data_IF_491197652165
#
_entry.id   IF_491197652165
#
_cell.length_a   1.000
_cell.length_b   1.000
_cell.length_c   1.000
_cell.angle_alpha   90.00
_cell.angle_beta   90.00
_cell.angle_gamma   90.00
#
_symmetry.space_group_name_H-M   'P 1'
#
loop_
_entity.id
_entity.type
_entity.pdbx_description
1 polymer ?
#
# COMPACT_ATOMS: atom_id res chain seq x y z
N UNK A 1 13.05 7.92 22.75
CA UNK A 1 11.77 9.04 22.26
C UNK A 1 10.65 7.57 22.09
N UNK A 2 9.29 8.10 22.49
CA UNK A 2 8.50 6.94 22.52
C UNK A 2 7.37 7.15 21.54
N UNK A 3 6.91 5.69 21.35
CA UNK A 3 6.25 5.71 20.00
C UNK A 3 4.28 6.90 20.23
N UNK A 4 4.29 6.61 21.09
CA UNK A 4 3.61 8.09 21.53
C UNK A 4 3.86 9.18 21.06
N UNK A 5 5.31 9.73 21.04
CA UNK A 5 5.50 11.24 20.35
C UNK A 5 5.48 11.44 18.92
N UNK A 6 4.80 10.10 18.02
CA UNK A 6 4.73 10.12 16.96
C UNK A 6 3.17 10.66 16.31
N UNK A 7 2.07 10.42 17.24
CA UNK A 7 0.93 10.70 17.55
C UNK A 7 0.43 12.14 16.79
N UNK A 8 1.28 13.28 17.38
CA UNK A 8 0.68 14.44 16.97
C UNK A 8 2.30 15.10 16.43
N UNK A 9 2.19 15.84 15.46
CA UNK A 9 3.67 15.89 14.73
C UNK A 9 3.64 17.16 15.10
N UNK A 10 3.53 17.86 15.84
CA UNK A 10 3.07 19.65 16.46
C UNK A 10 3.69 19.22 18.21
N UNK A 11 3.01 18.28 18.74
CA UNK A 11 3.85 17.89 20.07
C UNK A 11 5.41 17.27 19.73
N UNK A 12 5.24 16.27 18.65
CA UNK A 12 6.57 15.15 18.42
C UNK A 12 7.65 16.76 18.39
N UNK A 13 7.42 17.44 17.61
CA UNK A 13 8.53 18.97 17.34
C UNK A 13 8.92 19.26 18.73
N UNK A 14 7.40 19.73 19.64
CA UNK A 14 7.84 20.79 20.45
C UNK A 14 8.62 19.84 21.33
N UNK A 15 8.53 18.30 21.72
CA UNK A 15 9.17 17.51 22.50
C UNK A 15 10.62 17.07 21.81
N UNK A 16 10.56 17.05 20.91
CA UNK A 16 12.07 16.63 19.82
C UNK A 16 13.19 18.14 20.36
N UNK A 17 12.47 18.89 20.34
CA UNK A 17 13.12 20.43 20.26
C UNK A 17 13.28 20.63 22.21
N UNK A 18 12.41 20.07 23.11
CA UNK A 18 12.83 19.98 24.14
C UNK A 18 13.96 19.04 24.42
N UNK A 19 13.97 18.01 24.41
CA UNK A 19 14.77 17.00 24.41
C UNK A 19 16.27 17.06 23.79
N UNK A 20 16.14 17.93 22.58
CA UNK A 20 17.65 18.07 22.17
C UNK A 20 18.12 18.98 22.86
N UNK A 21 17.87 20.05 23.54
CA UNK A 21 18.32 21.04 24.50
C UNK A 21 18.44 20.78 25.35
N UNK A 22 17.92 19.61 26.39
CA UNK A 22 18.54 18.68 27.61
C UNK A 22 19.84 18.37 27.69
N UNK A 23 20.69 18.70 28.85
CA UNK A 23 22.27 18.13 28.47
C UNK A 23 22.30 17.24 29.61
N UNK A 24 21.26 16.55 30.05
CA UNK A 24 21.11 14.79 31.14
C UNK A 24 20.68 14.06 30.41
N UNK A 25 20.67 13.88 29.16
CA UNK A 25 20.14 12.96 27.79
C UNK A 25 21.91 12.70 27.49
N UNK A 26 21.89 11.10 27.11
CA UNK A 26 22.88 10.78 26.50
C UNK A 26 21.96 10.88 24.67
N UNK A 27 22.90 11.52 24.38
CA UNK A 27 22.76 11.76 22.66
C UNK A 27 24.27 11.60 21.92
N UNK A 28 23.81 11.60 20.92
CA UNK A 28 24.62 11.74 19.65
C UNK A 28 23.95 13.02 18.89
N UNK A 29 25.22 13.81 18.18
CA UNK A 29 24.50 15.07 17.48
C UNK A 29 25.06 14.78 15.60
N UNK A 30 24.14 14.60 15.30
CA UNK A 30 24.36 14.65 13.06
C UNK A 30 23.41 15.53 12.78
N UNK A 31 24.07 15.94 11.90
CA UNK A 31 23.09 16.87 10.78
C UNK A 31 21.51 16.44 9.86
N UNK A 32 21.05 16.73 9.98
CA UNK A 32 19.61 16.08 9.19
C UNK A 32 20.06 16.26 7.91
N UNK A 33 21.13 16.37 7.12
CA UNK A 33 21.58 16.17 5.88
C UNK A 33 22.15 14.90 6.31
N UNK A 34 23.19 14.33 6.99
CA UNK A 34 23.38 13.38 7.57
C UNK A 34 22.68 12.07 7.71
N UNK A 35 21.96 12.75 9.17
CA UNK A 35 20.75 11.31 9.06
C UNK A 35 20.40 11.05 7.84
N UNK A 36 19.57 11.59 6.65
CA UNK A 36 18.46 11.55 5.93
C UNK A 36 19.63 10.91 4.81
N UNK A 37 20.77 11.01 4.53
CA UNK A 37 21.54 10.81 3.28
C UNK A 37 22.60 9.55 3.72
N UNK A 38 22.82 9.52 4.74
CA UNK A 38 23.78 8.27 4.96
C UNK A 38 23.11 7.00 5.87
N UNK A 39 22.11 7.67 6.57
CA UNK A 39 21.02 6.65 7.38
C UNK A 39 20.10 6.34 6.66
N UNK A 40 19.35 7.13 6.04
CA UNK A 40 18.27 6.71 5.24
C UNK A 40 18.48 5.61 3.87
N UNK A 41 18.55 6.95 3.13
CA UNK A 41 18.80 6.70 1.75
C UNK A 41 19.98 5.93 1.27
N UNK A 42 21.26 6.23 1.68
CA UNK A 42 21.99 4.65 1.34
C UNK A 42 21.90 3.28 1.99
N UNK A 43 21.16 3.24 3.19
CA UNK A 43 20.84 1.97 3.89
C UNK A 43 19.70 1.27 3.10
N UNK A 44 18.91 2.43 2.39
CA UNK A 44 17.44 1.74 2.01
C UNK A 44 17.88 1.20 0.24
N UNK A 45 18.70 2.02 -0.20
CA UNK A 45 19.57 1.47 -1.31
C UNK A 45 20.42 0.76 -1.57
N UNK A 46 21.23 0.47 -0.50
CA UNK A 46 22.31 -1.00 -0.18
C UNK A 46 21.56 -1.87 0.28
N UNK A 47 20.21 -1.93 1.00
CA UNK A 47 19.79 -3.46 1.36
C UNK A 47 18.35 -3.38 1.28
N UNK A 48 17.64 -2.20 0.32
CA UNK A 48 16.61 -2.11 -0.28
C UNK A 48 15.28 -2.02 0.63
N UNK A 49 15.63 -2.43 2.06
CA UNK A 49 14.33 -3.09 3.48
C UNK A 49 14.40 -1.83 4.28
N UNK A 50 15.10 -0.73 4.29
CA UNK A 50 14.35 0.49 5.56
C UNK A 50 12.98 1.24 4.59
N UNK A 51 11.78 0.15 5.27
CA UNK A 51 10.77 1.21 4.90
C UNK A 51 10.29 1.92 5.37
N UNK A 52 9.69 2.94 5.23
CA UNK A 52 9.14 4.01 5.31
C UNK A 52 7.88 4.49 5.81
N UNK A 53 7.66 5.31 6.86
CA UNK A 53 6.00 5.43 7.02
C UNK A 53 6.17 6.82 7.16
N UNK A 54 4.84 7.90 6.40
CA UNK A 54 4.91 9.25 6.73
C UNK A 54 3.71 8.86 7.32
N UNK A 55 3.99 9.17 8.79
CA UNK A 55 2.69 9.07 10.02
C UNK A 55 2.00 10.44 9.97
N UNK A 56 2.25 11.52 9.27
CA UNK A 56 1.62 12.73 9.35
C UNK A 56 0.27 12.26 7.84
N UNK A 57 0.65 11.70 6.80
CA UNK A 57 0.30 11.26 6.05
C UNK A 57 -1.31 10.30 6.29
N UNK A 58 -0.51 9.17 7.45
CA UNK A 58 -1.13 7.94 7.53
C UNK A 58 -2.22 8.58 8.58
N UNK A 59 -2.32 9.51 9.72
CA UNK A 59 -2.96 9.96 10.69
C UNK A 59 -4.16 10.92 9.76
N UNK A 60 -4.06 11.97 9.20
CA UNK A 60 -4.75 12.31 8.63
C UNK A 60 -5.59 12.13 7.37
N UNK A 61 -4.91 11.11 6.15
CA UNK A 61 -5.62 10.23 5.24
C UNK A 61 -6.50 8.71 5.50
N UNK A 62 -5.89 8.25 6.85
CA UNK A 62 -6.82 6.97 7.19
C UNK A 62 -7.85 7.19 7.32
N UNK A 63 -8.84 6.07 7.63
CA UNK A 63 -9.95 5.33 7.82
C UNK A 63 -10.37 5.64 9.17
N UNK A 64 -9.19 6.10 10.38
CA UNK A 64 -9.79 6.55 11.43
C UNK A 64 -9.43 7.56 11.88
N UNK A 65 -10.63 8.15 12.93
CA UNK A 65 -10.61 9.67 14.21
C UNK A 65 -8.80 9.49 14.40
N UNK A 66 -8.15 10.40 14.69
CA UNK A 66 -7.42 10.36 16.02
C UNK A 66 -7.32 10.75 16.90
N UNK A 67 -8.68 10.93 17.31
CA UNK A 67 -9.09 11.41 18.59
C UNK A 67 -9.62 9.70 19.35
N UNK A 68 -10.14 9.42 18.44
CA UNK A 68 -10.63 7.60 19.05
C UNK A 68 -9.39 6.88 18.70
N UNK A 69 -9.02 6.61 17.41
CA UNK A 69 -7.76 5.57 17.30
C UNK A 69 -6.89 6.14 16.58
N UNK A 70 -5.46 5.63 17.25
CA UNK A 70 -4.27 6.13 16.72
C UNK A 70 -3.82 5.30 15.96
N UNK A 71 -3.12 5.43 14.56
CA UNK A 71 -2.05 4.42 14.46
C UNK A 71 -0.41 4.36 14.27
N UNK A 72 -0.25 3.51 14.82
CA UNK A 72 1.15 3.56 15.39
C UNK A 72 2.28 3.09 14.47
N UNK A 73 1.92 2.06 13.84
CA UNK A 73 2.87 1.07 12.56
C UNK A 73 1.89 0.72 11.86
N UNK A 74 2.63 0.01 10.46
CA UNK A 74 2.01 -0.55 9.73
C UNK A 74 2.72 -2.13 9.78
N UNK A 75 2.14 -3.05 8.90
CA UNK A 75 2.26 -4.61 8.72
C UNK A 75 3.84 -4.85 7.80
N UNK A 76 4.17 -5.83 7.84
CA UNK A 76 5.90 -6.06 7.49
C UNK A 76 5.47 -5.20 5.75
N UNK A 77 4.81 -5.95 5.50
CA UNK A 77 4.18 -5.13 3.24
C UNK A 77 3.74 -3.82 3.50
N UNK A 78 3.76 -3.02 4.41
CA UNK A 78 3.23 -1.42 4.80
C UNK A 78 1.78 -1.21 3.78
N UNK A 79 1.10 -2.28 3.68
CA UNK A 79 -0.21 -1.55 3.12
C UNK A 79 -1.21 -1.69 4.43
N UNK A 80 -1.40 -2.36 5.52
CA UNK A 80 -1.72 -2.27 6.23
C UNK A 80 -1.86 -1.48 7.28
N UNK A 81 -3.15 -0.21 7.76
CA UNK A 81 -2.40 0.56 8.43
C UNK A 81 -3.79 0.40 9.78
N UNK A 82 -3.97 -0.30 10.93
CA UNK A 82 -5.09 -0.46 12.03
C UNK A 82 -4.64 -0.20 12.96
N UNK A 83 -5.17 0.39 14.01
CA UNK A 83 -5.09 0.80 15.05
C UNK A 83 -4.93 -0.63 16.06
N UNK A 84 -4.01 -0.69 17.41
CA UNK A 84 -3.65 -1.69 17.58
C UNK A 84 -3.86 -0.90 19.42
N UNK A 85 -3.88 -2.03 20.11
CA UNK A 85 -3.77 -1.85 21.66
C UNK A 85 -2.60 -2.98 21.88
N UNK A 86 -1.97 -2.20 23.18
CA UNK A 86 -1.03 -3.16 23.64
C UNK A 86 -1.11 -4.16 24.82
N UNK A 87 -0.81 -5.46 24.58
CA UNK A 87 -1.15 -6.21 25.89
C UNK A 87 -0.22 -6.65 26.93
N UNK A 88 -0.81 -7.05 27.85
CA UNK A 88 0.86 -8.07 28.67
C UNK A 88 0.71 -9.22 28.56
N UNK A 89 -0.52 -9.90 28.56
CA UNK A 89 -0.73 -11.63 28.78
C UNK A 89 -1.80 -12.21 27.70
N UNK A 90 -1.47 -13.37 27.20
CA UNK A 90 -2.55 -13.68 26.15
C UNK A 90 -4.19 -13.77 26.45
N UNK A 91 -3.97 -13.70 27.84
CA UNK A 91 -5.59 -13.61 28.28
C UNK A 91 -6.17 -12.28 28.55
N UNK A 92 -5.01 -11.18 28.21
CA UNK A 92 -5.39 -9.87 27.99
C UNK A 92 -6.65 -9.51 27.14
N UNK A 93 -7.99 -9.06 28.01
CA UNK A 93 -9.26 -8.79 26.94
C UNK A 93 -9.45 -7.61 26.31
N UNK A 94 -8.14 -6.65 26.73
CA UNK A 94 -8.01 -5.35 26.30
C UNK A 94 -6.96 -5.00 25.04
N UNK A 95 -6.20 -6.24 24.53
CA UNK A 95 -5.57 -6.08 23.63
C UNK A 95 -6.01 -5.87 22.58
N UNK A 96 -5.51 -5.63 21.21
CA UNK A 96 -5.81 -5.50 19.75
C UNK A 96 -4.79 -5.68 18.93
N UNK A 97 -4.80 -6.59 17.70
CA UNK A 97 -3.70 -6.99 17.09
C UNK A 97 -4.45 -6.56 15.44
N UNK A 98 -3.35 -5.77 14.78
CA UNK A 98 -3.83 -5.82 13.04
C UNK A 98 -4.27 -7.40 12.45
N UNK A 99 -5.07 -7.30 11.81
CA UNK A 99 -5.95 -8.75 10.86
C UNK A 99 -5.18 -8.08 9.28
N UNK A 100 -4.70 -8.88 8.68
CA UNK A 100 -4.61 -8.87 7.05
C UNK A 100 -5.30 -9.64 6.83
N UNK A 101 -6.81 -9.03 6.22
CA UNK A 101 -7.90 -9.55 5.61
C UNK A 101 -8.04 -9.18 3.97
N UNK A 102 -7.26 -9.98 3.10
CA UNK A 102 -7.04 -9.19 2.11
C UNK A 102 -7.37 -10.03 0.51
N UNK A 103 -8.04 -9.02 -0.33
CA UNK A 103 -8.64 -9.39 -1.64
C UNK A 103 -7.94 -8.30 -2.73
N UNK A 104 -7.62 -8.75 -3.88
CA UNK A 104 -7.80 -7.75 -5.15
C UNK A 104 -9.00 -8.22 -6.35
N UNK A 105 -9.22 -7.03 -7.30
CA UNK A 105 -9.68 -6.59 -8.08
C UNK A 105 -9.00 -6.68 -9.01
N UNK A 106 -9.09 -7.60 -9.93
CA UNK A 106 -8.25 -8.06 -11.63
C UNK A 106 -8.76 -6.71 -12.34
N UNK A 107 -8.22 -5.50 -12.45
CA UNK A 107 -9.36 -4.67 -13.43
C UNK A 107 -9.09 -5.12 -15.10
N UNK A 108 -7.59 -5.45 -15.15
CA UNK A 108 -7.62 -6.54 -16.74
C UNK A 108 -8.87 -7.36 -17.13
N UNK A 109 -9.85 -7.84 -16.16
CA UNK A 109 -10.93 -8.62 -16.57
C UNK A 109 -11.92 -7.75 -17.12
N UNK A 110 -12.15 -5.95 -17.18
CA UNK A 110 -12.80 -5.68 -16.83
C UNK A 110 -13.07 -5.17 -18.62
N UNK A 111 -13.83 -4.51 -19.28
CA UNK A 111 -14.00 -3.78 -20.31
C UNK A 111 -14.03 -2.24 -19.83
N UNK A 112 -15.01 -2.02 -18.71
CA UNK A 112 -15.31 -0.73 -17.92
C UNK A 112 -15.52 -0.57 -16.84
N UNK A 113 -15.57 0.43 -15.97
CA UNK A 113 -15.15 0.25 -14.62
C UNK A 113 -16.82 -0.15 -13.60
N UNK A 114 -17.62 0.26 -14.34
CA UNK A 114 -18.55 -0.27 -13.68
C UNK A 114 -19.23 -1.96 -14.19
N UNK A 115 -18.64 -2.71 -15.10
CA UNK A 115 -19.05 -3.68 -14.86
C UNK A 115 -17.73 -4.48 -13.21
N UNK A 116 -17.06 -3.71 -12.75
CA UNK A 116 -16.85 -3.97 -11.22
C UNK A 116 -17.73 -4.38 -10.25
N UNK A 117 -18.78 -3.32 -10.45
CA UNK A 117 -19.78 -3.58 -9.70
C UNK A 117 -20.06 -4.43 -8.47
N UNK A 118 -20.44 -5.71 -9.37
CA UNK A 118 -20.73 -7.39 -9.32
C UNK A 118 -19.84 -7.94 -7.93
N UNK A 119 -18.33 -7.88 -8.84
CA UNK A 119 -16.78 -8.44 -8.46
C UNK A 119 -16.92 -7.96 -6.87
N UNK A 120 -16.60 -6.73 -6.98
CA UNK A 120 -16.84 -5.42 -5.66
C UNK A 120 -17.63 -6.55 -4.71
N UNK A 121 -18.63 -6.06 -4.75
CA UNK A 121 -19.69 -6.77 -3.62
C UNK A 121 -19.66 -7.74 -3.44
N UNK A 122 -19.20 -9.42 -4.24
CA UNK A 122 -19.27 -10.44 -3.90
C UNK A 122 -17.81 -11.01 -2.83
N UNK A 123 -16.66 -9.94 -3.68
CA UNK A 123 -15.25 -10.25 -2.98
C UNK A 123 -15.42 -9.78 -1.52
N UNK A 124 -16.55 -8.39 -1.45
CA UNK A 124 -16.18 -8.08 -0.19
C UNK A 124 -16.79 -9.22 1.20
N UNK A 125 -18.26 -9.70 0.44
CA UNK A 125 -19.12 -10.44 0.99
C UNK A 125 -18.49 -11.33 1.43
N UNK A 126 -17.61 -12.26 0.60
CA UNK A 126 -16.81 -13.51 0.38
C UNK A 126 -15.77 -13.16 2.21
N UNK A 127 -15.26 -12.06 2.06
CA UNK A 127 -14.29 -11.86 2.78
C UNK A 127 -14.74 -11.54 4.30
N UNK A 128 -15.97 -10.88 4.16
CA UNK A 128 -16.82 -10.71 5.42
C UNK A 128 -16.87 -12.08 5.88
N UNK A 129 -17.52 -13.39 5.01
CA UNK A 129 -18.19 -14.58 5.79
C UNK A 129 -16.67 -15.29 6.37
N UNK A 130 -15.35 -15.17 5.62
CA UNK A 130 -14.67 -15.78 6.27
C UNK A 130 -14.02 -15.23 8.01
N UNK A 131 -14.46 -13.81 8.03
CA UNK A 131 -14.22 -13.12 9.26
C UNK A 131 -15.33 -13.46 10.07
N UNK A 132 -16.31 -13.78 9.76
CA UNK A 132 -17.65 -14.12 10.80
C UNK A 132 -17.30 -15.68 10.79
N UNK A 133 -16.72 -16.46 9.52
CA UNK A 133 -16.85 -18.07 10.44
C UNK A 133 -15.19 -18.84 10.63
N UNK A 134 -15.12 -17.85 10.92
CA UNK A 134 -13.05 -18.26 11.29
C UNK A 134 -13.26 -18.57 12.86
N UNK A 135 -12.31 -19.15 13.77
CA UNK A 135 -12.08 -19.29 14.86
C UNK A 135 -10.53 -18.90 15.05
N UNK A 136 -10.61 -17.61 16.17
CA UNK A 136 -9.82 -16.78 15.99
C UNK A 136 -8.58 -17.63 17.26
N UNK A 137 -7.35 -17.49 17.30
CA UNK A 137 -6.12 -18.33 17.95
C UNK A 137 -6.06 -17.82 19.44
N UNK A 138 -6.54 -16.08 19.33
CA UNK A 138 -5.94 -15.09 20.43
C UNK A 138 -7.59 -14.57 20.34
N UNK A 139 -8.07 -14.15 22.14
CA UNK A 139 -8.85 -12.87 22.30
C UNK A 139 -8.51 -11.77 21.81
N UNK A 140 -7.80 -10.97 21.36
CA UNK A 140 -6.57 -9.59 20.59
C UNK A 140 -7.10 -9.60 19.29
N UNK A 141 -7.06 -11.36 18.52
CA UNK A 141 -7.47 -11.35 17.47
C UNK A 141 -9.04 -11.14 17.16
N UNK A 142 -9.96 -11.72 17.91
CA UNK A 142 -11.02 -11.79 18.27
C UNK A 142 -11.68 -10.43 18.20
N UNK A 143 -11.12 -9.55 18.81
CA UNK A 143 -11.23 -8.38 19.47
C UNK A 143 -11.30 -7.57 18.32
N UNK A 144 -10.23 -7.36 17.64
CA UNK A 144 -10.14 -7.13 16.41
C UNK A 144 -11.28 -7.11 15.28
N UNK A 145 -11.31 -8.61 14.98
CA UNK A 145 -12.86 -8.50 14.31
C UNK A 145 -13.94 -8.05 14.48
N UNK A 146 -13.69 -8.28 15.91
CA UNK A 146 -15.82 -8.13 16.15
C UNK A 146 -15.74 -6.41 16.51
N UNK A 147 -14.57 -5.67 16.76
CA UNK A 147 -14.61 -4.12 16.96
C UNK A 147 -14.68 -3.35 15.34
N UNK A 148 -13.77 -3.64 14.90
CA UNK A 148 -13.71 -3.17 13.31
C UNK A 148 -13.78 -4.22 12.07
N UNK A 149 -14.01 -5.35 11.56
CA UNK A 149 -14.07 -6.37 10.70
C UNK A 149 -13.36 -5.87 9.42
N UNK A 150 -11.56 -5.42 9.80
CA UNK A 150 -10.59 -4.89 8.54
C UNK A 150 -11.08 -5.52 7.27
N UNK A 151 -10.98 -5.10 6.54
CA UNK A 151 -10.72 -5.47 4.61
C UNK A 151 -9.33 -4.69 4.21
N UNK A 152 -8.72 -5.16 3.24
CA UNK A 152 -7.61 -4.53 2.58
C UNK A 152 -8.09 -5.14 0.86
N UNK A 153 -8.78 -4.66 0.25
CA UNK A 153 -9.19 -5.18 -1.17
C UNK A 153 -8.30 -3.77 -1.94
N UNK A 154 -7.52 -4.75 -3.05
CA UNK A 154 -6.50 -4.24 -3.86
C UNK A 154 -6.84 -4.47 -5.15
N UNK A 155 -5.71 -3.67 -6.09
CA UNK A 155 -6.20 -4.02 -7.43
C UNK A 155 -4.89 -5.10 -8.03
N UNK A 156 -5.27 -5.61 -9.11
CA UNK A 156 -3.83 -6.38 -9.62
C UNK A 156 -4.35 -6.62 -10.91
N UNK A 157 -3.04 -6.49 -11.96
CA UNK A 157 -3.18 -6.42 -13.18
C UNK A 157 -3.16 -5.15 -14.07
N UNK A 158 -2.42 -4.33 -12.86
CA UNK A 158 -2.62 -2.71 -13.47
C UNK A 158 -1.61 -2.49 -15.05
N UNK A 159 -0.72 -3.48 -15.00
CA UNK A 159 0.76 -3.31 -16.42
C UNK A 159 0.09 -3.91 -17.32
N UNK A 160 -0.65 -5.06 -17.66
CA UNK A 160 -1.85 -5.42 -18.91
C UNK A 160 -2.74 -4.34 -18.87
N UNK A 161 -3.68 -3.85 -17.81
CA UNK A 161 -4.88 -2.77 -18.17
C UNK A 161 -4.05 -1.91 -18.50
N UNK A 162 -2.89 -1.59 -18.31
CA UNK A 162 -2.18 -0.14 -19.52
C UNK A 162 -1.80 -0.35 -20.35
N UNK A 163 -1.19 -1.66 -20.72
CA UNK A 163 -0.83 -2.29 -22.23
C UNK A 163 -2.45 -2.35 -23.09
N UNK A 164 -3.28 -2.79 -22.51
CA UNK A 164 -4.59 -3.33 -23.18
C UNK A 164 -5.91 -1.72 -23.75
N UNK A 165 -4.86 -0.67 -23.20
CA UNK A 165 -5.68 0.74 -23.33
C UNK A 165 -4.60 1.30 -23.81
N UNK A 166 -3.43 0.79 -24.49
CA UNK A 166 -2.38 2.02 -24.55
C UNK A 166 -1.94 2.75 -24.08
N UNK A 167 -2.02 3.13 -22.64
CA UNK A 167 -1.74 3.94 -21.87
C UNK A 167 -0.25 3.40 -20.52
N UNK A 168 0.00 4.79 -20.40
CA UNK A 168 1.23 4.60 -19.69
C UNK A 168 1.28 4.97 -18.48
N UNK A 169 2.05 4.29 -17.29
CA UNK A 169 2.18 5.02 -15.92
C UNK A 169 2.64 6.41 -16.26
N UNK A 170 2.09 7.20 -15.08
CA UNK A 170 2.29 8.53 -15.26
C UNK A 170 1.87 9.85 -16.33
N UNK A 171 1.39 9.04 -17.57
CA UNK A 171 0.82 10.07 -17.93
C UNK A 171 -0.55 10.90 -17.90
N UNK A 172 -0.56 11.84 -18.19
CA UNK A 172 -2.14 12.41 -17.54
C UNK A 172 -3.28 11.94 -18.05
N UNK A 173 -3.46 11.48 -18.98
CA UNK A 173 -4.81 10.43 -19.71
C UNK A 173 -4.85 9.57 -18.91
N UNK A 174 -3.61 8.19 -18.66
CA UNK A 174 -3.53 7.48 -17.86
C UNK A 174 -4.14 7.52 -16.08
N UNK A 175 -3.76 8.39 -15.76
CA UNK A 175 -3.58 9.24 -14.71
C UNK A 175 -5.25 9.14 -14.58
N UNK A 176 -5.57 9.84 -14.87
CA UNK A 176 -7.38 10.25 -15.51
C UNK A 176 -8.01 9.11 -15.63
N UNK A 177 -7.73 8.34 -15.97
CA UNK A 177 -8.30 7.14 -16.61
C UNK A 177 -8.43 6.03 -15.11
N UNK A 178 -7.13 5.99 -14.09
CA UNK A 178 -6.36 5.20 -13.11
C UNK A 178 -7.97 6.11 -12.25
N UNK A 179 -7.34 7.20 -12.10
CA UNK A 179 -8.46 7.95 -11.26
C UNK A 179 -10.37 7.54 -11.15
N UNK A 180 -10.38 7.43 -12.14
CA UNK A 180 -12.18 6.94 -12.58
C UNK A 180 -12.28 5.40 -11.98
N UNK A 181 -11.32 4.61 -12.49
CA UNK A 181 -11.16 3.08 -12.28
C UNK A 181 -11.42 2.77 -10.73
N UNK A 182 -10.47 3.66 -10.25
CA UNK A 182 -10.22 3.58 -8.61
C UNK A 182 -11.21 4.41 -7.80
N UNK A 183 -11.91 5.34 -8.54
CA UNK A 183 -13.18 5.81 -7.37
C UNK A 183 -14.27 4.93 -7.77
N UNK A 184 -14.42 3.99 -8.68
CA UNK A 184 -15.86 3.20 -9.47
C UNK A 184 -15.42 2.16 -8.24
N UNK A 185 -14.31 1.86 -8.11
CA UNK A 185 -13.94 0.65 -6.99
C UNK A 185 -13.98 1.15 -5.75
N UNK A 186 -13.41 2.02 -5.35
CA UNK A 186 -14.19 2.68 -3.70
C UNK A 186 -15.12 2.60 -3.76
N UNK A 187 -16.15 3.77 -4.53
CA UNK A 187 -17.84 3.57 -4.67
C UNK A 187 -17.75 2.21 -4.53
N UNK A 188 -18.29 1.33 -5.14
CA UNK A 188 -18.70 0.31 -5.04
C UNK A 188 -18.40 -0.89 -3.89
N UNK A 189 -17.13 -1.19 -3.31
CA UNK A 189 -16.97 -1.54 -1.81
C UNK A 189 -17.39 -0.57 -0.92
N UNK A 190 -17.68 0.41 -0.79
CA UNK A 190 -17.96 1.42 0.08
C UNK A 190 -20.05 1.15 0.20
N UNK A 191 -20.32 0.80 -0.65
CA UNK A 191 -21.69 0.35 -1.04
C UNK A 191 -22.05 -0.86 -0.66
N UNK A 192 -21.06 -1.84 -0.54
CA UNK A 192 -20.97 -2.91 -0.38
C UNK A 192 -21.22 -3.11 1.08
N UNK A 193 -20.34 -2.39 1.95
CA UNK A 193 -20.04 -2.16 3.39
C UNK A 193 -21.13 -1.94 3.84
N UNK A 194 -22.02 -0.48 3.59
CA UNK A 194 -23.46 -0.60 3.81
C UNK A 194 -24.63 -0.86 3.42
N UNK A 195 -24.58 -2.19 2.38
CA UNK A 195 -25.38 -3.24 2.43
C UNK A 195 -25.24 -4.04 3.09
N UNK A 196 -24.03 -4.23 3.52
CA UNK A 196 -23.98 -5.66 4.71
C UNK A 196 -24.03 -4.80 6.17
N UNK A 197 -24.63 -3.75 6.30
CA UNK A 197 -24.15 -3.02 7.67
C UNK A 197 -25.69 -3.25 7.63
N UNK A 198 -26.66 -3.22 6.45
CA UNK A 198 -27.95 -3.04 6.83
C UNK A 198 -28.43 -4.30 6.95
N UNK A 199 -27.93 -5.56 6.62
CA UNK A 199 -27.87 -6.91 6.58
C UNK A 199 -27.63 -7.04 7.65
N UNK A 200 -26.39 -6.74 8.59
CA UNK A 200 -25.99 -8.01 9.34
C UNK A 200 -25.88 -6.81 10.54
N UNK A 201 -26.00 -5.56 10.38
CA UNK A 201 -25.48 -4.72 11.42
C UNK A 201 -23.70 -4.04 10.91
N UNK A 202 -23.60 -2.83 11.91
CA UNK A 202 -22.62 -2.29 11.76
C UNK A 202 -21.31 -2.29 12.32
N UNK A 203 -20.34 -2.85 12.62
CA UNK A 203 -19.66 -3.18 12.69
C UNK A 203 -19.68 -1.93 14.25
N UNK A 204 -18.67 -2.56 15.54
CA UNK A 204 -18.85 -1.69 16.67
C UNK A 204 -18.09 -0.38 16.69
N UNK A 205 -16.96 -0.34 15.76
CA UNK A 205 -16.53 0.88 16.23
C UNK A 205 -16.68 1.93 14.84
N UNK A 206 -17.51 1.08 14.06
CA UNK A 206 -18.35 2.15 12.86
C UNK A 206 -18.28 3.48 13.25
N UNK A 207 -19.13 4.40 14.16
CA UNK A 207 -18.91 5.70 14.56
C UNK A 207 -18.30 6.13 14.95
N UNK A 208 -16.78 5.35 15.23
CA UNK A 208 -15.27 6.09 15.17
C UNK A 208 -14.71 6.21 14.09
N UNK A 209 -15.19 5.56 12.94
CA UNK A 209 -14.31 5.92 11.69
C UNK A 209 -14.82 7.40 11.18
N UNK A 210 -14.51 7.65 9.90
CA UNK A 210 -14.33 8.68 9.68
C UNK A 210 -15.84 8.16 8.20
N UNK A 211 -15.91 6.92 8.00
CA UNK A 211 -16.68 6.33 7.14
C UNK A 211 -17.88 6.58 7.78
N UNK A 212 -18.02 6.47 9.39
CA UNK A 212 -19.67 6.54 10.02
C UNK A 212 -20.00 7.86 10.59
N UNK A 213 -18.76 8.91 9.98
CA UNK A 213 -19.07 10.01 9.98
C UNK A 213 -19.51 10.56 8.87
N UNK A 214 -19.39 9.89 8.04
CA UNK A 214 -19.46 10.23 7.04
C UNK A 214 -18.70 11.19 6.07
N UNK A 215 -17.42 10.89 6.11
CA UNK A 215 -16.42 11.02 5.47
C UNK A 215 -15.54 10.34 4.40
N UNK A 216 -14.86 10.38 3.37
CA UNK A 216 -14.68 9.31 2.38
C UNK A 216 -12.88 9.53 2.51
N UNK A 217 -11.85 8.57 1.92
CA UNK A 217 -11.01 8.96 1.49
C UNK A 217 -10.25 9.68 0.76
N UNK A 218 -10.92 9.66 -0.42
CA UNK A 218 -10.27 10.96 -1.16
C UNK A 218 -10.70 12.23 -0.74
N UNK A 219 -11.92 12.69 0.24
CA UNK A 219 -12.09 13.65 0.91
C UNK A 219 -10.63 14.37 1.13
N UNK A 220 -10.09 12.98 1.91
CA UNK A 220 -8.90 13.56 3.41
C UNK A 220 -7.39 13.60 2.11
N UNK A 221 -7.79 13.26 1.10
CA UNK A 221 -6.08 13.48 -0.01
C UNK A 221 -5.50 14.62 0.43
N UNK A 222 -3.97 14.20 0.17
CA UNK A 222 -2.99 15.17 0.17
C UNK A 222 -3.63 16.40 -1.13
N UNK A 223 -3.22 18.14 -1.10
CA UNK A 223 -3.59 18.82 -1.99
C UNK A 223 -2.53 18.47 -3.17
N UNK A 224 -1.47 17.88 -3.15
CA UNK A 224 -0.45 17.72 -3.96
C UNK A 224 -0.96 16.93 -5.07
N UNK A 225 -1.81 15.93 -4.85
CA UNK A 225 -2.18 15.23 -5.48
C UNK A 225 -3.32 15.16 -6.47
N UNK A 226 -3.83 16.73 -6.47
CA UNK A 226 -4.63 17.42 -7.09
C UNK A 226 -3.92 17.91 -8.79
N UNK A 227 -2.52 17.83 -8.35
CA UNK A 227 -1.67 18.42 -9.63
C UNK A 227 -1.72 17.01 -10.91
N UNK A 228 -2.24 15.55 -10.45
CA UNK A 228 -1.67 14.50 -11.29
C UNK A 228 -3.28 14.39 -12.14
N UNK A 229 -4.28 14.49 -11.42
CA UNK A 229 -5.69 14.01 -12.08
C UNK A 229 -6.62 15.53 -11.40
N UNK A 230 -7.88 15.27 -12.08
CA UNK A 230 -9.29 15.77 -11.54
C UNK A 230 -9.90 15.02 -10.65
N UNK A 231 -10.15 15.20 -9.22
CA UNK A 231 -10.98 14.73 -8.31
C UNK A 231 -12.44 14.78 -8.25
N UNK A 232 -13.19 15.98 -9.33
CA UNK A 232 -14.31 15.88 -9.62
C UNK A 232 -14.90 14.51 -9.38
N UNK A 233 -16.05 14.50 -8.26
CA UNK A 233 -16.53 13.22 -8.01
C UNK A 233 -17.58 12.86 -9.61
N UNK A 234 -17.36 11.90 -9.46
CA UNK A 234 -18.02 11.53 -11.22
C UNK A 234 -19.64 10.34 -10.62
N UNK A 235 -19.86 10.04 -9.60
CA UNK A 235 -20.37 9.20 -8.86
C UNK A 235 -21.30 10.06 -7.89
N UNK A 236 -22.54 9.29 -7.40
CA UNK A 236 -23.53 9.61 -6.48
C UNK A 236 -22.96 9.51 -4.87
N UNK A 237 -21.69 10.32 -4.48
CA UNK A 237 -21.17 9.61 -2.87
C UNK A 237 -22.16 10.50 -1.83
N UNK A 238 -23.20 11.29 -2.08
CA UNK A 238 -23.66 12.22 -1.49
C UNK A 238 -24.97 11.34 -1.02
N UNK A 239 -26.03 10.74 -1.71
CA UNK A 239 -26.59 9.22 -1.74
C UNK A 239 -26.24 8.33 -0.54
N UNK A 240 -25.38 7.82 -1.10
CA UNK A 240 -24.28 6.82 -0.17
C UNK A 240 -23.40 7.76 0.96
N UNK A 241 -23.38 8.46 1.27
CA UNK A 241 -22.83 9.18 2.41
C UNK A 241 -24.31 9.47 3.14
N UNK A 242 -25.54 9.88 3.25
CA UNK A 242 -26.43 9.83 3.58
C UNK A 242 -26.73 7.92 4.20
N UNK A 243 -26.66 7.30 3.58
CA UNK A 243 -27.01 5.94 3.72
C UNK A 243 -26.16 5.51 4.73
N UNK A 244 -24.55 5.69 4.54
CA UNK A 244 -23.23 5.36 5.48
C UNK A 244 -24.08 6.62 6.76
N UNK A 245 -24.06 7.21 7.22
CA UNK A 245 -24.42 7.91 7.86
C UNK A 245 -25.93 7.24 9.05
N UNK A 246 -26.85 6.85 7.87
CA UNK A 246 -27.94 5.97 8.86
C UNK A 246 -27.82 4.70 8.88
N UNK A 247 -27.11 3.73 8.44
CA UNK A 247 -26.81 2.37 8.65
C UNK A 247 -25.27 1.98 9.53
N UNK A 248 -24.37 2.73 9.08
CA UNK A 248 -23.19 2.73 9.14
C UNK A 248 -22.42 1.93 8.60
N UNK A 249 -21.49 1.49 8.65
CA UNK A 249 -20.32 0.31 8.08
C UNK A 249 -20.16 -0.94 8.67
N UNK A 250 -20.30 -1.81 7.54
CA UNK A 250 -19.86 -3.41 8.10
C UNK A 250 -18.14 -3.36 8.87
N UNK A 251 -17.73 -2.62 7.72
CA UNK A 251 -16.13 -2.95 7.48
C UNK A 251 -15.61 -1.68 7.81
N UNK A 252 -14.97 -1.14 9.20
CA UNK A 252 -14.14 0.26 9.33
C UNK A 252 -13.03 0.20 7.96
N UNK A 253 -12.21 -0.64 7.74
CA UNK A 253 -11.78 -0.48 6.22
C UNK A 253 -12.01 -1.54 5.41
N UNK A 254 -11.87 -0.66 4.01
CA UNK A 254 -12.49 -1.84 2.90
C UNK A 254 -10.93 -1.76 1.94
N UNK A 255 -10.00 -0.93 1.74
CA UNK A 255 -9.11 -0.99 0.79
C UNK A 255 -7.57 -1.31 1.16
N UNK A 256 -6.07 -1.44 0.64
CA UNK A 256 -5.56 -1.67 0.67
C UNK A 256 -4.62 -2.32 -0.54
N UNK A 257 -3.62 -2.05 -0.81
CA UNK A 257 -2.89 -2.45 -1.83
C UNK A 257 -1.77 -3.67 -1.73
N UNK A 258 -1.66 -4.55 -1.40
CA UNK A 258 -1.12 -5.51 -1.24
C UNK A 258 0.00 -6.05 -2.47
N UNK A 259 1.23 -6.82 -2.19
CA UNK A 259 2.22 -7.38 -3.17
C UNK A 259 1.02 -8.54 -3.28
N UNK A 260 0.90 -8.85 -4.95
CA UNK A 260 -0.02 -10.51 -5.18
C UNK A 260 0.54 -11.17 -5.91
N UNK A 261 1.96 -11.49 -5.51
CA UNK A 261 2.79 -12.10 -6.79
C UNK A 261 2.25 -13.53 -6.90
N UNK A 262 2.15 -14.37 -5.77
CA UNK A 262 1.44 -15.74 -5.79
C UNK A 262 -0.11 -15.71 -6.53
N UNK A 263 -0.88 -14.65 -6.09
CA UNK A 263 -2.35 -14.84 -6.30
C UNK A 263 -2.51 -14.32 -7.81
N UNK A 264 -1.23 -13.79 -8.00
CA UNK A 264 -1.37 -13.26 -9.58
C UNK A 264 -0.95 -14.39 -10.64
N UNK A 265 0.28 -15.12 -10.22
CA UNK A 265 0.42 -16.05 -11.10
C UNK A 265 -0.91 -17.34 -11.29
N UNK A 266 -1.62 -17.53 -10.22
CA UNK A 266 -2.44 -18.28 -10.37
C UNK A 266 -3.73 -18.23 -11.29
N UNK A 267 -3.84 -17.04 -11.18
CA UNK A 267 -4.83 -15.96 -12.23
C UNK A 267 -4.02 -15.69 -13.68
N UNK A 268 -3.11 -15.94 -13.94
CA UNK A 268 -2.35 -15.07 -14.76
C UNK A 268 -2.27 -13.72 -15.55
N UNK A 269 -1.61 -12.91 -14.26
CA UNK A 269 -1.95 -11.30 -14.30
C UNK A 269 -0.79 -11.25 -13.79
N UNK A 270 -0.27 -10.23 -14.37
CA UNK A 270 0.68 -9.36 -13.61
C UNK A 270 0.75 -8.24 -12.59
N UNK A 271 1.49 -8.66 -11.48
CA UNK A 271 1.47 -8.27 -9.86
C UNK A 271 1.07 -7.01 -9.62
N UNK A 272 0.00 -6.75 -9.01
CA UNK A 272 -0.06 -6.12 -8.23
C UNK A 272 -0.73 -4.47 -9.30
N UNK A 273 -0.17 -3.69 -8.65
CA UNK A 273 -0.21 -2.27 -9.72
C UNK A 273 1.16 -2.35 -9.87
N UNK A 274 2.56 -2.99 -9.95
CA UNK A 274 3.62 -2.55 -10.81
C UNK A 274 3.83 -2.91 -11.87
N UNK A 275 4.83 -2.16 -12.76
CA UNK A 275 5.58 -2.90 -13.85
C UNK A 275 5.90 -4.47 -14.40
N UNK A 276 5.96 -4.97 -14.77
CA UNK A 276 6.75 -6.00 -14.64
C UNK A 276 7.76 -5.66 -15.38
N UNK A 277 8.80 -6.50 -14.43
CA UNK A 277 10.49 -6.49 -14.72
C UNK A 277 10.60 -7.10 -16.46
N UNK A 278 9.91 -8.22 -16.43
CA UNK A 278 10.03 -8.80 -17.80
C UNK A 278 9.02 -9.07 -18.73
N UNK A 279 8.97 -9.53 -20.02
CA UNK A 279 7.69 -9.60 -20.35
C UNK A 279 7.38 -11.22 -20.21
N UNK A 280 8.67 -11.92 -20.21
CA UNK A 280 8.48 -13.46 -19.80
C UNK A 280 9.81 -13.44 -18.57
N UNK A 281 8.88 -13.94 -17.39
CA UNK A 281 9.78 -14.71 -16.07
C UNK A 281 9.67 -15.87 -15.75
N UNK A 282 10.85 -16.93 -15.32
CA UNK A 282 10.68 -17.86 -14.67
C UNK A 282 10.87 -18.05 -13.31
N UNK A 283 9.57 -18.31 -12.65
CA UNK A 283 9.86 -18.55 -11.31
C UNK A 283 10.06 -19.81 -10.71
N UNK A 284 10.80 -19.60 -9.42
CA UNK A 284 10.83 -21.33 -8.97
C UNK A 284 10.41 -21.29 -7.79
N UNK A 285 9.93 -22.84 -7.58
CA UNK A 285 9.34 -22.77 -6.21
C UNK A 285 9.94 -24.12 -5.44
N UNK A 286 9.37 -24.70 -4.68
CA UNK A 286 9.77 -26.50 -4.28
C UNK A 286 9.33 -27.66 -4.84
N UNK A 287 8.27 -26.80 -5.94
CA UNK A 287 7.42 -28.19 -7.10
C UNK A 287 7.90 -28.03 -8.40
N UNK A 288 9.01 -27.06 -8.68
CA UNK A 288 9.99 -26.75 -9.82
C UNK A 288 9.78 -25.48 -10.41
N UNK A 289 10.58 -25.52 -11.09
CA UNK A 289 10.17 -24.37 -11.93
C UNK A 289 9.62 -23.87 -13.37
N UNK A 290 8.63 -22.61 -13.40
CA UNK A 290 7.58 -22.68 -14.44
C UNK A 290 7.95 -21.14 -14.64
N UNK A 291 7.34 -20.91 -16.33
CA UNK A 291 7.79 -19.84 -16.91
C UNK A 291 6.26 -18.82 -16.78
N UNK A 292 6.06 -17.90 -16.62
CA UNK A 292 5.31 -16.82 -16.62
C UNK A 292 5.42 -15.64 -17.64
N UNK A 293 4.37 -15.61 -18.54
CA UNK A 293 4.44 -14.83 -19.58
C UNK A 293 3.13 -13.70 -19.29
N UNK A 294 3.49 -12.44 -19.34
CA UNK A 294 2.45 -11.91 -19.30
C UNK A 294 0.94 -11.57 -20.29
N UNK A 295 0.08 -11.37 -19.31
CA UNK A 295 -1.04 -11.50 -20.53
C UNK A 295 -1.42 -10.84 -21.91
N UNK A 296 -1.89 -11.73 -23.20
CA UNK A 296 -1.91 -11.53 -24.30
C UNK A 296 0.01 -10.83 -25.45
N UNK A 297 0.41 -11.87 -24.74
CA UNK A 297 1.80 -11.46 -25.16
C UNK A 297 2.01 -11.22 -26.05
N UNK A 298 1.39 -12.36 -27.48
CA UNK A 298 1.66 -12.00 -29.03
C UNK A 298 0.97 -10.99 -29.46
N UNK A 299 0.27 -10.18 -28.88
CA UNK A 299 -0.61 -8.73 -29.15
C UNK A 299 0.35 -7.55 -28.46
N UNK A 300 0.36 -7.50 -27.39
CA UNK A 300 0.77 -6.91 -26.27
C UNK A 300 2.23 -6.38 -26.14
N UNK A 301 2.96 -7.14 -26.48
CA UNK A 301 4.54 -7.12 -25.75
C UNK A 301 5.12 -5.88 -26.11
N UNK A 302 4.72 -5.53 -27.26
CA UNK A 302 5.29 -4.19 -27.15
C UNK A 302 4.52 -2.64 -26.74
N UNK A 303 3.60 -2.63 -25.90
CA UNK A 303 2.60 -1.45 -25.18
C UNK A 303 2.72 -2.09 -23.67
N UNK A 304 3.43 -3.10 -23.60
CA UNK A 304 3.74 -2.88 -22.02
C UNK A 304 5.14 -2.32 -21.82
N UNK A 305 5.01 -1.36 -20.54
CA UNK A 305 6.34 -0.99 -20.04
C UNK A 305 7.11 -1.41 -19.18
N UNK A 306 7.89 -1.75 -19.19
CA UNK A 306 8.78 -2.68 -18.01
C UNK A 306 9.70 -1.73 -16.85
N UNK A 307 9.51 -2.76 -15.81
CA UNK A 307 10.49 -1.84 -14.89
C UNK A 307 11.64 -1.13 -15.23
N UNK A 308 12.81 -1.57 -15.99
CA UNK A 308 13.73 -1.79 -16.13
C UNK A 308 13.80 -0.68 -17.15
N UNK A 309 13.29 -0.82 -17.73
CA UNK A 309 13.23 0.26 -19.10
C UNK A 309 13.14 1.69 -18.72
N UNK A 310 12.29 1.86 -17.42
CA UNK A 310 12.16 3.06 -16.87
C UNK A 310 13.34 3.73 -16.24
N UNK A 311 13.64 5.07 -16.37
CA UNK A 311 15.06 5.62 -15.35
C UNK A 311 14.52 5.85 -14.26
N UNK A 312 13.22 6.23 -13.81
CA UNK A 312 13.10 5.75 -12.72
C UNK A 312 11.81 5.42 -12.25
N UNK A 313 11.06 5.84 -10.87
CA UNK A 313 9.93 5.37 -10.37
C UNK A 313 8.50 6.21 -10.36
N UNK A 314 9.34 7.31 -11.35
CA UNK A 314 8.31 8.78 -11.33
C UNK A 314 6.94 8.53 -11.86
N UNK A 315 7.04 7.99 -12.75
CA UNK A 315 5.63 7.63 -13.38
C UNK A 315 4.72 6.61 -12.70
N UNK A 316 5.42 5.57 -12.38
CA UNK A 316 4.55 4.93 -11.24
C UNK A 316 4.71 5.58 -9.72
N UNK A 317 4.99 5.95 -9.37
CA UNK A 317 5.07 7.31 -7.78
C UNK A 317 3.52 7.70 -8.35
N UNK A 318 3.83 8.56 -9.34
CA UNK A 318 2.00 9.40 -9.33
C UNK A 318 0.91 8.59 -9.79
N UNK A 319 0.98 7.37 -10.24
CA UNK A 319 -0.35 6.66 -10.41
C UNK A 319 -0.60 5.76 -9.19
N UNK A 320 0.42 5.51 -8.40
CA UNK A 320 0.25 4.95 -6.96
C UNK A 320 -0.22 6.34 -5.88
N UNK A 321 0.17 7.31 -6.29
CA UNK A 321 -0.60 8.77 -5.68
C UNK A 321 -1.93 8.71 -5.82
N UNK A 322 -2.26 8.88 -6.87
CA UNK A 322 -4.12 8.78 -7.48
C UNK A 322 -4.69 7.56 -6.72
N UNK A 323 -4.29 5.99 -7.08
CA UNK A 323 -4.90 5.04 -6.68
C UNK A 323 -4.87 5.31 -4.95
N UNK A 324 -4.04 6.01 -4.15
CA UNK A 324 -3.78 6.26 -2.81
C UNK A 324 -4.77 7.45 -2.57
N UNK A 325 -5.29 8.25 -3.13
CA UNK A 325 -6.76 8.98 -2.84
C UNK A 325 -7.60 8.57 -2.29
N UNK A 326 -7.97 7.58 -3.09
CA UNK A 326 -8.84 6.72 -2.43
C UNK A 326 -8.44 5.18 -1.89
N UNK A 327 -7.47 4.48 -1.18
CA UNK A 327 -7.00 3.59 -0.30
C UNK A 327 -7.05 4.29 1.11
N UNK A 328 -8.09 3.75 1.71
CA UNK A 328 -8.08 4.36 3.15
C UNK A 328 -6.96 3.76 4.26
N UNK A 329 -6.27 2.61 3.69
CA UNK A 329 -5.39 2.05 4.74
C UNK A 329 -4.27 2.35 4.15
N UNK A 330 -3.10 1.47 3.01
CA UNK A 330 -2.44 2.24 2.53
C UNK A 330 -1.38 1.00 1.44
N UNK A 331 -0.56 1.66 0.59
CA UNK A 331 -0.13 0.43 -0.80
C UNK A 331 1.01 0.33 -0.08
N UNK A 332 1.58 -1.08 -0.68
CA UNK A 332 3.23 -1.81 -0.32
C UNK A 332 3.65 -1.00 -1.84
N UNK A 333 4.21 0.30 -1.39
CA UNK A 333 4.66 1.02 -2.87
C UNK A 333 6.39 1.18 -2.68
N UNK A 334 6.79 0.09 -3.50
CA UNK A 334 8.09 0.09 -4.34
C UNK A 334 8.99 1.38 -4.83
N UNK A 335 10.37 1.14 -4.79
CA UNK A 335 10.93 2.23 -5.37
C UNK A 335 11.46 1.53 -6.51
N UNK A 336 11.94 1.86 -7.30
CA UNK A 336 13.34 1.09 -8.34
C UNK A 336 14.07 2.35 -9.48
N UNK A 337 15.15 1.40 -9.54
CA UNK A 337 15.90 2.58 -10.30
C UNK A 337 17.15 1.65 -11.17
N UNK A 338 17.27 1.98 -12.53
CA UNK A 338 18.21 1.68 -13.02
C UNK A 338 19.45 2.49 -13.51
N UNK A 339 20.87 1.59 -12.86
CA UNK A 339 21.92 2.47 -13.03
C UNK A 339 22.41 2.43 -14.55
N UNK A 340 21.92 1.74 -15.25
CA UNK A 340 22.31 1.75 -17.26
C UNK A 340 22.22 3.00 -17.13
N UNK A 341 20.84 3.77 -16.58
CA UNK A 341 20.34 4.85 -17.47
C UNK A 341 21.29 6.14 -16.99
N UNK A 342 22.25 6.03 -16.34
CA UNK A 342 23.28 7.28 -16.03
C UNK A 342 24.32 6.99 -16.53
N UNK A 343 24.77 7.98 -17.16
CA UNK A 343 26.78 7.98 -17.64
C UNK A 343 27.35 7.31 -16.72
N UNK A 344 27.44 7.58 -15.77
CA UNK A 344 28.18 6.89 -14.15
C UNK A 344 28.29 5.56 -13.61
N UNK A 345 27.03 4.96 -14.35
CA UNK A 345 25.95 4.20 -13.61
C UNK A 345 25.73 3.96 -12.08
N UNK A 346 25.29 5.49 -11.69
CA UNK A 346 25.36 5.58 -10.13
C UNK A 346 23.97 6.33 -10.03
N UNK A 347 22.91 6.07 -9.61
CA UNK A 347 21.84 6.70 -9.37
C UNK A 347 21.99 7.92 -8.73
N UNK A 348 21.92 8.89 -8.95
CA UNK A 348 21.91 10.22 -8.10
C UNK A 348 20.94 10.13 -6.59
N UNK A 349 21.37 10.35 -5.93
CA UNK A 349 20.89 10.63 -4.50
C UNK A 349 20.02 11.71 -4.18
N UNK A 350 20.05 12.58 -5.22
CA UNK A 350 19.09 13.65 -5.26
C UNK A 350 17.87 13.21 -5.82
N UNK A 351 18.12 12.33 -6.98
CA UNK A 351 16.79 12.08 -7.72
C UNK A 351 16.23 10.77 -7.03
N UNK A 352 16.68 10.02 -6.03
CA UNK A 352 16.02 9.10 -4.75
C UNK A 352 15.03 9.81 -3.54
N UNK A 353 15.90 11.17 -3.26
CA UNK A 353 15.29 12.12 -2.32
C UNK A 353 13.77 12.84 -2.63
N UNK A 354 14.39 13.35 -4.45
CA UNK A 354 13.38 13.76 -5.37
C UNK A 354 11.91 13.43 -4.82
N UNK A 355 12.11 11.82 -5.20
CA UNK A 355 10.97 11.08 -5.53
C UNK A 355 10.06 10.24 -4.07
N UNK A 356 10.74 10.80 -2.84
CA UNK A 356 10.76 9.92 -1.90
C UNK A 356 9.65 11.41 -1.34
N UNK A 357 10.59 12.78 -1.43
CA UNK A 357 9.58 13.46 -0.85
C UNK A 357 8.23 13.97 -2.00
N UNK A 358 8.30 14.20 -3.16
CA UNK A 358 6.88 14.36 -4.38
C UNK A 358 6.09 12.93 -3.41
N UNK A 359 6.62 12.14 -3.83
CA UNK A 359 5.68 10.83 -3.39
C UNK A 359 4.50 11.01 -1.66
N UNK A 360 5.46 11.66 -0.71
CA UNK A 360 5.03 12.16 0.12
C UNK A 360 3.90 13.53 0.27
N UNK A 361 4.39 14.30 -0.74
CA UNK A 361 3.63 15.30 -1.35
C UNK A 361 2.39 15.03 -1.93
N UNK A 362 2.52 13.99 -2.31
CA UNK A 362 1.15 13.34 -3.77
C UNK A 362 0.68 12.48 -2.59
N UNK A 363 0.66 12.67 -0.80
CA UNK A 363 -0.30 11.68 -0.04
C UNK A 363 0.52 10.10 0.25
N UNK A 364 1.44 9.29 -0.72
CA UNK A 364 1.49 7.96 -0.47
C UNK A 364 1.86 8.28 1.37
N UNK A 365 1.77 6.77 1.99
CA UNK A 365 1.58 6.98 3.60
C UNK A 365 2.86 5.80 3.70
N UNK A 366 3.42 5.18 2.63
CA UNK A 366 4.29 4.31 3.11
C UNK A 366 5.09 4.14 1.95
N UNK A 367 6.29 3.45 2.27
CA UNK A 367 7.28 2.68 1.09
C UNK A 367 7.93 1.51 1.85
N UNK A 368 7.65 0.05 0.32
CA UNK A 368 8.45 -0.98 1.12
C UNK A 368 9.48 -0.91 0.21
N UNK A 369 9.90 -1.53 -0.27
CA UNK A 369 11.15 -1.91 -0.58
C UNK A 369 11.56 -0.79 -1.58
N UNK A 370 12.99 -0.75 -1.74
CA UNK A 370 13.96 -0.21 -3.21
C UNK A 370 14.32 -0.84 -3.65
N UNK A 371 14.29 -1.48 -5.19
CA UNK A 371 14.93 -1.82 -6.27
C UNK A 371 15.82 -1.41 -6.78
N UNK A 372 16.79 -2.32 -7.08
CA UNK A 372 17.94 -1.51 -7.77
C UNK A 372 18.13 -2.57 -8.91
N UNK A 373 18.38 -2.16 -9.85
CA UNK A 373 19.13 -3.35 -10.90
C UNK A 373 20.51 -3.39 -11.41
N UNK A 374 20.88 -4.41 -10.14
CA UNK A 374 22.33 -4.74 -10.39
C UNK A 374 23.06 -5.17 -11.33
N UNK A 375 22.21 -5.74 -12.40
CA UNK A 375 22.70 -6.16 -13.61
C UNK A 375 23.34 -4.70 -14.53
N UNK A 376 22.42 -3.41 -14.33
CA UNK A 376 23.17 -2.40 -14.93
C UNK A 376 24.25 -1.99 -14.57
N UNK A 377 24.64 -2.22 -12.97
CA UNK A 377 25.91 -1.71 -12.59
C UNK A 377 27.23 -2.38 -12.84
N UNK A 378 28.03 -1.51 -13.58
CA UNK A 378 29.36 -2.50 -13.74
C UNK A 378 30.45 -2.70 -12.60
N UNK A 379 30.01 -2.00 -11.57
CA UNK A 379 30.91 -2.12 -10.14
C UNK A 379 30.29 -3.81 -9.46
N UNK A 380 29.45 -4.13 -9.69
CA UNK A 380 28.63 -5.57 -9.22
C UNK A 380 29.65 -6.85 -9.56
N UNK A 381 29.72 -6.40 -10.86
CA UNK A 381 30.96 -7.85 -11.43
C UNK A 381 32.08 -7.47 -11.48
N UNK A 382 32.91 -6.92 -10.69
CA UNK A 382 34.49 -6.92 -10.13
C UNK A 382 34.49 -7.45 -8.89
N UNK A 383 33.91 -6.66 -8.13
CA UNK A 383 33.80 -7.39 -6.39
C UNK A 383 32.56 -8.08 -5.40
N UNK A 384 32.00 -8.57 -6.06
CA UNK A 384 31.63 -9.68 -5.96
C UNK A 384 32.16 -10.81 -5.17
N UNK A 385 32.18 -11.02 -4.21
CA UNK A 385 32.56 -12.40 -3.55
C UNK A 385 31.76 -13.55 -4.32
N UNK A 386 32.08 -14.05 -5.32
CA UNK A 386 31.50 -15.29 -5.68
C UNK A 386 29.99 -15.78 -4.81
N UNK A 387 28.77 -15.97 -5.20
CA UNK A 387 28.10 -16.56 -4.49
C UNK A 387 27.46 -15.57 -3.11
N UNK A 388 26.29 -14.48 -3.72
CA UNK A 388 25.00 -14.16 -2.83
C UNK A 388 24.53 -15.49 -3.34
N UNK A 389 24.82 -16.91 -3.43
CA UNK A 389 23.48 -17.67 -3.20
C UNK A 389 22.17 -17.20 -3.58
N UNK A 390 21.62 -18.29 -4.38
CA UNK A 390 19.98 -17.25 -4.45
C UNK A 390 19.30 -17.37 -3.06
N UNK A 391 18.74 -15.96 -2.88
CA UNK A 391 18.13 -15.91 -0.91
C UNK A 391 16.81 -17.23 -1.58
N UNK A 392 17.34 -18.14 -0.36
CA UNK A 392 16.32 -19.14 -0.68
C UNK A 392 15.68 -18.70 0.12
N UNK A 393 14.57 -18.26 -0.58
CA UNK A 393 13.28 -17.58 -0.24
C UNK A 393 12.16 -18.65 0.94
N UNK A 394 13.20 -19.91 1.19
CA UNK A 394 12.63 -20.76 2.47
C UNK A 394 13.59 -20.08 3.65
N UNK A 395 15.01 -19.29 3.57
CA UNK A 395 15.33 -18.43 4.62
C UNK A 395 15.09 -17.25 4.77
N UNK A 396 14.21 -16.57 4.65
CA UNK A 396 13.48 -15.26 4.60
C UNK A 396 12.17 -16.49 6.03
N UNK A 397 12.21 -15.96 7.18
CA UNK A 397 11.55 -16.61 8.40
C UNK A 397 10.36 -16.39 7.60
N UNK A 398 9.28 -17.37 6.98
CA UNK A 398 8.37 -17.28 6.59
C UNK A 398 7.49 -16.87 7.52
N UNK A 399 6.76 -15.51 8.13
CA UNK A 399 5.91 -15.21 9.09
C UNK A 399 5.16 -16.42 9.46
N UNK A 400 4.93 -17.13 9.98
CA UNK A 400 4.59 -18.59 10.82
C UNK A 400 3.24 -17.78 10.84
N UNK A 401 2.66 -16.47 10.90
CA UNK A 401 0.98 -16.02 10.74
C UNK A 401 0.99 -16.52 9.65
N UNK A 402 1.46 -16.56 8.35
CA UNK A 402 1.51 -16.68 6.92
C UNK A 402 1.11 -18.28 6.30
N UNK A 403 1.41 -19.17 7.71
CA UNK A 403 1.97 -20.69 7.26
C UNK A 403 0.39 -20.99 8.22
N UNK A 404 -0.92 -20.96 8.26
CA UNK A 404 -1.73 -21.26 9.64
C UNK A 404 -3.00 -20.97 7.75
#
# INVERSE_FOLDING_TARGET
>A
MCIRDSRNTAEFEELYVKYEKRRDLRKKTMSAEEVFKSGILKERTDTGRIYLVFIDNVQNQGPFDPEFHTIYQSNLCCEILLPTRPFKRLDDAMGRIALCTLGSINWGAFRNPEDMRRACRILQRSLCNILDYQDFLSIQSKLSNDEIQPLGIGVTNLAYWHAKRSLKYGERDSLQEVKTWMEHQAYYLTEATVELAKERGACVDSHQTRYGQGIFPWELRAEGVNELADFAPELDWETLRTNMKQYGVRNATLMAIAPVESSSVVINSTNGIELPMSLISTKESKAGSFTQVVPEYAKLKNKYQLMWEQKDCDGYLKTASVLAAYVDQSISTNTFYNPAHFADRKVPTTLIARNLMQAHMWGLKTFYYSLINKAGSKAVQEDAPAMLEPIDFDDQESCEACKL
#
